data_IF_759009872551
#
_entry.id   IF_759009872551
#
_cell.length_a   1.000
_cell.length_b   1.000
_cell.length_c   1.000
_cell.angle_alpha   90.00
_cell.angle_beta   90.00
_cell.angle_gamma   90.00
#
_symmetry.space_group_name_H-M   'P 1'
#
loop_
_entity.id
_entity.type
_entity.pdbx_description
1 polymer ?
#
# COMPACT_ATOMS: atom_id res chain seq x y z
N UNK A 1 -6.16 4.03 -47.46
CA UNK A 1 -4.75 3.24 -46.63
C UNK A 1 -4.98 3.26 -45.53
N UNK A 2 -5.85 2.29 -44.82
CA UNK A 2 -6.25 2.22 -43.30
C UNK A 2 -4.94 1.74 -42.31
N UNK A 3 -4.44 2.52 -41.21
CA UNK A 3 -3.93 1.71 -40.45
C UNK A 3 -4.41 0.23 -39.86
N UNK A 4 -3.48 -0.39 -39.44
CA UNK A 4 -3.93 -1.62 -38.59
C UNK A 4 -4.05 -1.34 -37.35
N UNK A 5 -5.08 -2.25 -36.57
CA UNK A 5 -5.42 -1.98 -35.38
C UNK A 5 -4.19 -2.70 -34.39
N UNK A 6 -3.75 -1.31 -33.26
CA UNK A 6 -3.16 -1.83 -32.15
C UNK A 6 -3.06 -2.66 -31.54
N UNK A 7 -2.17 -3.70 -31.32
CA UNK A 7 -2.37 -5.35 -30.53
C UNK A 7 -2.51 -4.52 -28.90
N UNK A 8 -3.29 -4.90 -28.88
CA UNK A 8 -3.53 -4.69 -27.38
C UNK A 8 -2.54 -6.11 -26.81
N UNK A 9 -2.18 -5.63 -25.34
CA UNK A 9 -1.10 -6.25 -25.10
C UNK A 9 -1.19 -7.88 -24.60
N UNK A 10 -1.20 -8.67 -25.50
CA UNK A 10 -1.08 -10.54 -25.59
C UNK A 10 0.22 -10.83 -24.59
N UNK A 11 0.28 -11.01 -23.33
CA UNK A 11 1.38 -11.81 -22.99
C UNK A 11 1.84 -12.30 -23.52
N UNK A 12 2.85 -12.60 -23.82
CA UNK A 12 4.33 -13.83 -24.52
C UNK A 12 3.72 -14.97 -23.96
N UNK A 13 3.36 -16.27 -24.35
CA UNK A 13 2.68 -17.58 -23.50
C UNK A 13 4.25 -18.35 -23.71
N UNK A 14 5.62 -17.80 -23.11
CA UNK A 14 6.16 -18.50 -22.65
C UNK A 14 6.28 -17.70 -21.32
N UNK A 15 5.99 -16.53 -21.01
CA UNK A 15 5.92 -15.37 -19.95
C UNK A 15 4.69 -16.40 -18.62
N UNK A 16 3.67 -16.83 -19.33
CA UNK A 16 2.79 -17.44 -18.97
C UNK A 16 3.21 -18.88 -18.35
N UNK A 17 3.77 -19.74 -19.24
CA UNK A 17 4.25 -20.63 -18.87
C UNK A 17 5.27 -20.90 -17.85
N UNK A 18 6.11 -20.00 -17.61
CA UNK A 18 7.14 -19.81 -16.45
C UNK A 18 6.59 -19.35 -15.55
N UNK A 19 5.51 -18.58 -15.34
CA UNK A 19 4.51 -18.12 -14.01
C UNK A 19 4.01 -19.54 -13.51
N UNK A 20 3.12 -20.19 -14.36
CA UNK A 20 2.66 -21.35 -14.12
C UNK A 20 3.51 -22.53 -13.29
N UNK A 21 4.42 -22.22 -14.25
CA UNK A 21 5.86 -23.50 -13.16
C UNK A 21 6.34 -22.94 -11.91
N UNK A 22 6.31 -21.60 -11.53
CA UNK A 22 6.84 -21.01 -10.58
C UNK A 22 5.95 -21.02 -9.46
N UNK A 23 4.39 -20.83 -10.03
CA UNK A 23 3.18 -21.24 -8.91
C UNK A 23 2.94 -22.67 -8.18
N UNK A 24 3.26 -23.59 -9.34
CA UNK A 24 3.32 -25.24 -8.72
C UNK A 24 4.06 -25.48 -7.97
N UNK A 25 5.63 -24.97 -8.19
CA UNK A 25 6.54 -24.85 -7.40
C UNK A 25 6.62 -24.33 -6.34
N UNK A 26 6.42 -23.18 -6.04
CA UNK A 26 6.28 -22.31 -4.63
C UNK A 26 4.94 -22.08 -4.03
N UNK A 27 3.35 -22.38 -4.54
CA UNK A 27 2.40 -21.52 -3.94
C UNK A 27 2.06 -22.09 -2.48
N UNK A 28 2.93 -23.84 -2.25
CA UNK A 28 2.05 -24.18 -1.60
C UNK A 28 3.45 -23.31 -0.02
N UNK A 29 4.55 -23.36 -0.71
CA UNK A 29 6.07 -23.37 0.75
C UNK A 29 5.27 -21.20 0.87
N UNK A 30 5.04 -21.03 0.08
CA UNK A 30 4.37 -19.34 0.11
C UNK A 30 3.26 -19.27 0.82
N UNK A 31 2.44 -19.90 0.38
CA UNK A 31 1.19 -19.85 1.64
C UNK A 31 1.57 -20.49 2.54
N UNK A 32 2.11 -21.39 3.10
CA UNK A 32 2.48 -21.86 4.61
C UNK A 32 3.06 -20.78 5.12
N UNK A 33 4.45 -19.85 4.60
CA UNK A 33 5.02 -19.17 4.97
C UNK A 33 4.52 -17.41 5.43
N UNK A 34 3.00 -17.68 5.00
CA UNK A 34 1.97 -16.25 4.95
C UNK A 34 1.02 -16.60 6.07
N UNK A 35 0.73 -17.88 6.07
CA UNK A 35 -0.14 -18.71 7.25
C UNK A 35 0.28 -18.09 8.78
N UNK A 36 2.10 -18.41 9.24
CA UNK A 36 2.21 -18.24 10.20
C UNK A 36 2.39 -16.72 10.69
N UNK A 37 2.21 -15.59 9.27
CA UNK A 37 2.43 -14.20 10.16
C UNK A 37 0.68 -13.50 9.71
N UNK A 38 -0.14 -13.65 9.34
CA UNK A 38 -1.85 -13.78 9.34
C UNK A 38 -2.44 -14.40 10.25
N UNK A 39 -3.49 -13.90 10.88
CA UNK A 39 -4.47 -14.71 11.69
C UNK A 39 -5.49 -15.75 11.04
N UNK A 40 -5.98 -14.63 9.46
CA UNK A 40 -6.68 -15.86 8.95
C UNK A 40 -6.25 -16.09 7.52
N UNK A 41 -6.77 -17.81 7.37
CA UNK A 41 -6.54 -18.68 6.77
C UNK A 41 -6.85 -17.99 4.77
N UNK A 42 -7.93 -17.27 4.62
CA UNK A 42 -8.56 -16.47 3.93
C UNK A 42 -7.42 -15.34 3.45
N UNK A 43 -6.84 -14.24 4.25
CA UNK A 43 -5.61 -13.70 4.09
C UNK A 43 -4.35 -14.17 3.15
N UNK A 44 -4.35 -15.09 4.33
CA UNK A 44 -2.89 -16.33 3.56
C UNK A 44 -3.41 -16.14 2.15
N UNK A 45 -4.74 -17.28 1.58
CA UNK A 45 -4.71 -17.66 -0.06
C UNK A 45 -4.24 -16.29 -0.73
N UNK A 46 -4.78 -15.35 0.04
CA UNK A 46 -5.10 -13.86 -1.13
C UNK A 46 -4.31 -13.35 -1.46
N UNK A 47 -3.20 -12.98 -0.02
CA UNK A 47 -2.25 -12.70 -0.65
C UNK A 47 -0.96 -13.42 -1.07
N UNK A 48 -1.08 -14.65 -1.07
CA UNK A 48 -0.28 -15.98 -1.85
C UNK A 48 -0.63 -15.36 -3.55
N UNK A 49 -1.96 -15.61 -3.72
CA UNK A 49 -2.19 -15.49 -5.02
C UNK A 49 -1.99 -13.42 -5.61
N UNK A 50 -2.22 -12.68 -4.71
CA UNK A 50 -1.48 -11.09 -5.55
C UNK A 50 0.18 -11.12 -5.46
N UNK A 51 0.77 -12.05 -4.69
CA UNK A 51 1.66 -11.59 -4.97
C UNK A 51 2.11 -12.98 -6.52
N UNK A 52 1.57 -13.81 -6.63
CA UNK A 52 1.48 -14.33 -7.91
C UNK A 52 1.21 -13.47 -9.40
N UNK A 53 0.01 -12.54 -9.02
CA UNK A 53 -0.46 -11.52 -9.94
C UNK A 53 0.88 -10.61 -10.24
N UNK A 54 0.87 -9.90 -9.18
CA UNK A 54 2.52 -8.75 -9.14
C UNK A 54 3.66 -9.38 -9.96
N UNK A 55 4.16 -10.93 -10.04
CA UNK A 55 5.21 -11.48 -10.61
C UNK A 55 4.71 -11.89 -12.47
N UNK A 56 3.28 -11.87 -12.06
CA UNK A 56 2.58 -11.61 -13.65
C UNK A 56 2.75 -10.05 -14.62
N UNK A 57 2.36 -9.38 -13.97
CA UNK A 57 2.62 -7.99 -14.50
C UNK A 57 4.08 -7.92 -14.39
N UNK A 58 5.03 -8.33 -13.41
CA UNK A 58 6.35 -7.97 -13.69
C UNK A 58 7.03 -7.71 -14.66
N UNK A 59 7.05 -9.59 -15.58
CA UNK A 59 7.61 -10.19 -16.68
C UNK A 59 9.06 -10.56 -16.44
N UNK A 60 9.13 -10.56 -14.74
CA UNK A 60 10.80 -10.67 -14.72
C UNK A 60 10.75 -12.27 -14.27
N UNK A 61 9.62 -12.92 -14.28
CA UNK A 61 9.40 -14.46 -13.83
C UNK A 61 10.72 -15.63 -14.35
N UNK A 62 10.94 -15.34 -15.70
CA UNK A 62 11.89 -15.95 -16.64
C UNK A 62 13.59 -15.73 -16.13
N UNK A 63 13.17 -14.58 -15.64
CA UNK A 63 15.04 -14.23 -14.95
C UNK A 63 15.40 -14.71 -13.57
N UNK A 64 14.49 -14.87 -12.56
CA UNK A 64 14.88 -14.88 -11.41
C UNK A 64 15.64 -16.45 -11.27
N UNK A 65 17.05 -15.86 -10.52
CA UNK A 65 18.07 -16.72 -10.09
C UNK A 65 17.14 -17.68 -8.60
N UNK A 66 16.76 -16.40 -8.12
CA UNK A 66 16.17 -16.76 -6.15
C UNK A 66 14.76 -16.63 -6.62
N UNK A 67 13.60 -17.64 -6.97
CA UNK A 67 12.19 -17.41 -7.07
C UNK A 67 11.51 -17.47 -5.48
N UNK A 68 12.29 -18.11 -4.23
CA UNK A 68 11.57 -17.89 -3.06
C UNK A 68 11.93 -16.52 -2.48
N UNK A 69 13.31 -15.74 -2.31
CA UNK A 69 13.47 -14.65 -2.06
C UNK A 69 12.77 -13.22 -2.54
N UNK A 70 12.67 -13.37 -3.81
CA UNK A 70 11.79 -12.71 -4.56
C UNK A 70 10.51 -12.61 -4.26
N UNK A 71 9.95 -14.03 -4.16
CA UNK A 71 7.92 -14.06 -3.91
C UNK A 71 8.04 -13.56 -2.37
N UNK A 72 9.04 -14.18 -1.59
CA UNK A 72 8.93 -13.25 0.29
C UNK A 72 9.21 -11.94 0.13
N UNK A 73 9.76 -11.32 -1.13
CA UNK A 73 9.90 -9.74 -0.73
C UNK A 73 8.70 -9.30 -1.46
N UNK A 74 7.89 -8.99 -2.52
CA UNK A 74 6.66 -8.92 -2.96
C UNK A 74 5.34 -9.59 -1.75
N UNK A 75 5.48 -10.45 -1.03
CA UNK A 75 4.50 -10.83 -0.03
C UNK A 75 4.88 -9.89 1.03
N UNK A 76 6.21 -9.96 1.76
CA UNK A 76 6.07 -8.42 2.99
C UNK A 76 5.33 -7.71 2.44
N UNK A 77 5.84 -6.84 1.37
CA UNK A 77 5.32 -5.71 0.83
C UNK A 77 3.65 -5.66 1.01
N UNK A 78 2.91 -6.77 0.60
CA UNK A 78 1.49 -7.14 1.14
C UNK A 78 1.71 -7.28 2.09
N UNK A 79 1.97 -7.69 3.07
CA UNK A 79 1.82 -8.32 4.56
C UNK A 79 1.52 -6.55 5.03
N UNK A 80 2.82 -6.03 5.21
CA UNK A 80 2.81 -4.26 5.66
C UNK A 80 0.87 -3.50 5.14
N UNK A 81 0.83 -3.88 3.61
CA UNK A 81 -0.33 -2.82 3.67
C UNK A 81 -1.07 -3.22 3.94
N UNK A 82 -1.67 -4.97 4.58
CA UNK A 82 -2.56 -5.47 5.00
C UNK A 82 -2.40 -5.23 6.38
N UNK A 83 -1.83 -4.90 7.00
CA UNK A 83 -1.42 -5.00 8.62
C UNK A 83 -1.93 -3.38 8.70
N UNK A 84 -1.27 -2.27 8.03
CA UNK A 84 -1.50 -0.71 7.73
C UNK A 84 -3.08 -0.77 7.79
N UNK A 85 -3.94 -1.40 6.61
CA UNK A 85 -5.23 -1.06 6.42
C UNK A 85 -5.71 -1.68 8.02
N UNK A 86 -5.86 -2.76 8.27
CA UNK A 86 -6.23 -3.15 9.63
C UNK A 86 -6.09 -2.21 10.48
N UNK A 87 -5.12 -1.81 10.97
CA UNK A 87 -4.42 -0.75 12.15
C UNK A 87 -5.68 0.86 11.40
N UNK A 88 -5.65 0.71 10.61
CA UNK A 88 -6.40 2.13 10.09
C UNK A 88 -8.38 2.02 10.32
N UNK A 89 -8.26 0.70 9.79
CA UNK A 89 -9.41 0.32 10.14
C UNK A 89 -9.95 -0.24 11.39
N UNK A 90 -9.34 -0.45 12.31
CA UNK A 90 -9.09 -0.51 14.18
C UNK A 90 -9.53 0.74 14.14
N UNK A 91 -8.52 2.13 14.16
CA UNK A 91 -8.52 3.41 14.68
C UNK A 91 -10.06 3.72 13.93
N UNK A 92 -10.54 3.83 12.85
CA UNK A 92 -11.40 4.51 12.76
C UNK A 92 -12.56 3.84 13.56
N UNK A 93 -13.06 2.80 13.92
CA UNK A 93 -13.72 1.99 14.21
C UNK A 93 -14.13 2.28 16.14
N UNK A 94 -12.41 2.81 16.25
CA UNK A 94 -12.83 3.32 17.67
C UNK A 94 -13.23 4.73 17.64
N UNK A 95 -13.35 5.12 16.54
CA UNK A 95 -13.80 7.23 16.78
C UNK A 95 -14.70 7.10 16.44
N UNK A 96 -15.49 6.15 15.61
CA UNK A 96 -17.17 5.70 15.62
C UNK A 96 -17.81 5.24 16.77
N UNK A 97 -17.14 4.22 17.71
CA UNK A 97 -17.50 4.06 18.86
C UNK A 97 -17.68 5.00 20.43
N UNK A 98 -16.99 5.96 19.87
CA UNK A 98 -17.19 7.51 20.78
C UNK A 98 -17.98 8.55 20.02
N UNK A 99 -18.66 8.09 19.05
CA UNK A 99 -19.72 9.29 18.25
C UNK A 99 -20.92 8.88 18.73
N UNK A 100 -21.97 9.47 19.06
CA UNK A 100 -23.58 9.42 19.70
C UNK A 100 -24.12 8.52 17.94
N UNK A 101 -24.66 7.39 18.44
CA UNK A 101 -25.28 6.88 17.30
C UNK A 101 -25.85 7.82 16.27
N UNK A 102 -26.49 8.89 16.48
CA UNK A 102 -27.59 9.75 15.18
C UNK A 102 -26.31 10.86 14.47
N UNK A 103 -25.07 9.83 14.78
CA UNK A 103 -23.76 10.68 13.85
C UNK A 103 -23.43 9.55 13.93
N UNK A 104 -23.13 8.26 13.49
CA UNK A 104 -22.94 7.25 12.61
C UNK A 104 -23.24 7.65 11.40
N UNK A 105 -22.19 7.50 10.35
CA UNK A 105 -22.07 7.08 8.99
C UNK A 105 -22.74 5.84 8.65
N UNK A 106 -23.09 5.89 7.56
CA UNK A 106 -23.62 4.63 6.33
C UNK A 106 -22.46 3.46 6.49
N UNK A 107 -23.07 2.44 6.09
CA UNK A 107 -21.99 2.00 5.70
C UNK A 107 -21.33 1.80 4.46
N UNK A 108 -21.69 2.61 3.66
CA UNK A 108 -21.40 2.86 1.88
C UNK A 108 -20.00 3.88 2.47
N UNK A 109 -20.52 5.13 3.09
CA UNK A 109 -19.88 6.34 3.47
C UNK A 109 -18.78 5.63 4.78
N UNK A 110 -18.89 4.68 5.62
CA UNK A 110 -18.25 4.80 6.09
C UNK A 110 -16.79 3.96 4.88
N UNK A 111 -17.31 3.20 4.09
CA UNK A 111 -16.33 2.59 3.40
C UNK A 111 -15.74 3.52 2.25
N UNK A 112 -16.27 4.19 1.79
CA UNK A 112 -15.87 5.63 1.33
C UNK A 112 -14.53 6.17 1.79
N UNK A 113 -15.04 6.75 3.35
CA UNK A 113 -14.13 7.09 4.13
C UNK A 113 -12.58 6.44 4.19
N UNK A 114 -12.83 4.99 4.19
CA UNK A 114 -11.90 4.04 4.81
C UNK A 114 -10.62 4.02 3.73
N UNK A 115 -11.40 3.64 2.00
CA UNK A 115 -10.82 4.12 0.87
C UNK A 115 -9.94 5.14 0.55
N UNK A 116 -10.39 6.49 1.52
CA UNK A 116 -9.47 7.87 0.95
C UNK A 116 -8.49 7.57 2.35
N UNK A 117 -9.10 7.18 3.24
CA UNK A 117 -8.35 7.19 4.21
C UNK A 117 -6.53 5.95 4.11
N UNK A 118 -7.09 4.80 3.12
CA UNK A 118 -6.03 4.04 3.21
C UNK A 118 -4.87 4.45 1.64
N UNK A 119 -5.94 5.51 0.99
CA UNK A 119 -5.77 6.14 -0.12
C UNK A 119 -4.37 7.39 0.31
N UNK A 120 -4.67 7.90 0.86
CA UNK A 120 -4.01 8.83 1.78
C UNK A 120 -2.69 8.47 2.36
N UNK A 121 -2.68 7.24 3.32
CA UNK A 121 -1.08 6.59 3.82
C UNK A 121 -0.94 6.41 3.38
N UNK A 122 -1.12 5.38 2.05
CA UNK A 122 -0.32 5.19 0.85
C UNK A 122 0.95 6.29 0.42
N UNK A 123 -0.11 7.28 0.01
CA UNK A 123 0.33 8.58 -0.83
C UNK A 123 1.35 9.02 0.39
N UNK A 124 1.24 9.46 1.52
CA UNK A 124 1.71 9.67 2.92
C UNK A 124 3.30 8.89 2.94
N UNK A 125 3.20 7.79 3.06
CA UNK A 125 4.48 6.94 3.04
C UNK A 125 5.50 7.10 1.74
N UNK A 126 5.01 7.20 0.37
CA UNK A 126 5.90 7.82 -0.44
C UNK A 126 6.56 8.75 -0.03
N UNK A 127 6.78 9.68 0.24
CA UNK A 127 7.09 11.08 0.90
C UNK A 127 8.26 10.60 1.48
N UNK A 128 8.33 9.73 2.45
CA UNK A 128 9.10 8.90 3.53
C UNK A 128 9.33 9.63 4.95
N UNK A 129 9.36 9.28 5.69
CA UNK A 129 9.37 8.93 7.49
C UNK A 129 8.95 10.15 7.85
N UNK A 130 10.53 11.12 7.71
CA UNK A 130 9.66 12.39 8.62
C UNK A 130 8.86 13.17 7.77
N UNK A 131 9.21 13.46 6.41
CA UNK A 131 8.61 14.40 5.74
C UNK A 131 6.40 14.08 6.49
N UNK A 132 6.39 12.41 6.25
CA UNK A 132 5.08 11.88 6.64
C UNK A 132 4.78 12.54 8.18
N UNK A 133 5.60 12.46 9.21
CA UNK A 133 5.66 12.99 10.75
C UNK A 133 5.14 14.24 10.64
N UNK A 134 6.08 15.44 9.81
CA UNK A 134 5.80 16.55 9.72
C UNK A 134 4.92 17.09 9.45
N UNK A 135 4.01 16.15 8.23
CA UNK A 135 2.64 16.61 7.68
C UNK A 135 1.76 16.48 8.75
N UNK A 136 1.84 15.30 9.26
CA UNK A 136 0.80 14.85 10.56
C UNK A 136 0.84 15.89 11.65
N UNK A 137 1.84 16.05 12.20
CA UNK A 137 1.63 17.15 13.24
C UNK A 137 1.68 18.29 12.73
N UNK A 138 1.84 18.84 11.93
CA UNK A 138 0.93 19.99 11.19
C UNK A 138 -0.24 20.27 10.95
N UNK A 139 -1.15 19.01 10.50
CA UNK A 139 -2.09 18.74 9.90
C UNK A 139 -3.09 18.26 11.02
N UNK A 140 -2.77 17.57 11.85
CA UNK A 140 -3.76 17.34 12.60
C UNK A 140 -3.21 17.63 14.05
N UNK A 141 -2.33 17.67 14.91
CA UNK A 141 -1.90 18.54 16.07
C UNK A 141 -1.99 19.82 16.16
N UNK A 142 -1.87 20.96 14.70
CA UNK A 142 -1.25 21.90 14.47
C UNK A 142 -0.23 22.44 15.13
N UNK A 143 0.45 21.60 15.09
CA UNK A 143 2.19 21.80 15.68
C UNK A 143 2.78 23.27 14.41
N UNK A 144 3.17 23.91 15.41
CA UNK A 144 3.99 25.16 14.49
C UNK A 144 5.38 24.73 14.03
N UNK A 145 6.11 24.75 12.76
CA UNK A 145 7.01 25.31 12.45
C UNK A 145 8.66 24.51 12.99
N UNK A 146 8.39 25.45 14.33
CA UNK A 146 9.69 25.42 14.65
C UNK A 146 9.08 24.16 15.80
N UNK A 147 8.39 23.67 16.53
CA UNK A 147 8.03 22.46 17.30
C UNK A 147 8.04 21.24 16.69
N UNK A 148 7.68 21.38 15.26
CA UNK A 148 7.96 19.92 14.59
C UNK A 148 9.78 19.94 14.10
N UNK A 149 10.13 21.31 13.54
CA UNK A 149 12.02 21.07 13.68
C UNK A 149 12.26 20.74 14.69
N UNK A 150 12.05 20.80 15.96
CA UNK A 150 12.66 20.64 16.90
C UNK A 150 12.35 18.95 17.45
N UNK A 151 11.31 18.64 17.27
CA UNK A 151 10.76 16.98 17.53
C UNK A 151 11.70 15.93 16.46
N UNK A 152 11.35 16.58 14.82
CA UNK A 152 12.09 15.77 14.05
C UNK A 152 14.08 16.06 13.92
N UNK A 153 14.53 16.60 14.74
CA UNK A 153 15.90 16.98 14.81
C UNK A 153 16.13 17.33 13.36
N UNK A 154 15.40 18.82 12.89
CA UNK A 154 15.64 19.38 11.93
C UNK A 154 15.51 20.82 11.55
N UNK A 155 15.62 21.59 10.37
CA UNK A 155 15.71 22.91 10.54
C UNK A 155 14.28 23.45 10.34
N UNK A 156 14.26 24.46 10.69
CA UNK A 156 12.74 25.11 10.16
C UNK A 156 12.10 25.35 8.81
N UNK A 157 13.58 25.54 8.04
CA UNK A 157 13.52 25.40 6.30
C UNK A 157 13.22 24.27 6.14
N UNK A 158 14.05 22.72 6.38
CA UNK A 158 13.31 21.89 5.85
C UNK A 158 12.19 21.57 6.26
N UNK A 159 11.34 21.68 7.99
CA UNK A 159 10.22 21.71 7.27
C UNK A 159 9.25 22.49 6.53
N UNK A 160 9.48 23.80 5.90
CA UNK A 160 9.22 24.21 5.04
C UNK A 160 8.86 23.24 3.58
N UNK A 161 10.16 22.62 3.56
CA UNK A 161 10.50 21.82 2.26
C UNK A 161 9.19 20.74 2.24
N UNK A 162 9.67 20.33 3.84
CA UNK A 162 8.84 18.70 3.84
C UNK A 162 7.38 19.31 3.54
N UNK A 163 6.84 20.37 4.46
CA UNK A 163 5.40 20.83 3.72
C UNK A 163 4.98 21.02 2.62
N UNK A 164 5.84 21.76 1.57
CA UNK A 164 5.58 22.07 0.45
C UNK A 164 5.96 20.61 -0.46
N UNK A 165 6.48 19.50 -0.17
CA UNK A 165 6.35 17.73 -1.02
C UNK A 165 5.33 17.27 -0.92
N UNK A 166 4.63 17.33 0.75
CA UNK A 166 3.55 16.81 0.83
C UNK A 166 2.53 17.56 0.28
N UNK A 167 2.12 19.05 0.50
CA UNK A 167 1.49 18.99 -0.34
C UNK A 167 0.59 18.90 -1.71
N UNK A 168 1.68 19.21 -2.38
CA UNK A 168 2.19 19.03 -3.75
C UNK A 168 1.29 17.45 -4.37
N UNK A 169 2.06 16.69 -3.44
CA UNK A 169 1.52 15.34 -3.71
C UNK A 169 -0.03 14.81 -3.40
N UNK A 170 -0.33 15.76 -2.30
CA UNK A 170 -1.99 15.90 -1.50
C UNK A 170 -2.39 16.08 -3.47
N UNK A 171 -2.15 17.54 -3.76
CA UNK A 171 -2.65 17.78 -4.96
C UNK A 171 -3.26 17.07 -6.09
N UNK A 172 -2.04 16.72 -6.40
CA UNK A 172 -1.82 15.55 -7.47
C UNK A 172 -2.86 13.96 -7.28
N UNK A 173 -3.28 14.14 -5.76
CA UNK A 173 -4.38 13.32 -5.67
C UNK A 173 -5.92 13.87 -6.09
N UNK A 174 -5.81 15.26 -5.62
CA UNK A 174 -7.28 15.41 -6.23
C UNK A 174 -7.89 15.48 -7.77
N UNK A 175 -6.57 15.62 -8.49
CA UNK A 175 -6.84 15.34 -9.61
C UNK A 175 -7.29 13.92 -10.72
#
# INVERSE_FOLDING_TARGET
MSPPPSTEGALCPDSQQTVSDLYRAHHSWLTGWLRVRVDDRHDAADLAQDTFIRVLQSNVAATLREPRSYLATIARGLLIDLWRRRALEQAYLQVLESLPETHHPSLEEQALVMERLVRLDRMLDGLGRKVKAAFLMAMIEGASYPVIAASLGVSVRTVGDYMARAMARCCDMLD
#
